data_IF_942155088655
#
_entry.id   IF_942155088655
#
_cell.length_a   1.000
_cell.length_b   1.000
_cell.length_c   1.000
_cell.angle_alpha   90.00
_cell.angle_beta   90.00
_cell.angle_gamma   90.00
#
_symmetry.space_group_name_H-M   'P 1'
#
loop_
_entity.id
_entity.type
_entity.pdbx_description
1 polymer ?
#
# COMPACT_ATOMS: atom_id res chain seq x y z
N UNK A 1 19.96 -31.28 -13.14
CA UNK A 1 20.61 -30.25 -12.23
C UNK A 1 21.06 -29.31 -12.90
N UNK A 2 20.59 -28.16 -13.34
CA UNK A 2 21.26 -26.89 -13.82
C UNK A 2 22.43 -26.35 -13.42
N UNK A 3 23.86 -26.70 -13.79
CA UNK A 3 24.63 -25.94 -12.59
C UNK A 3 24.79 -24.59 -12.87
N UNK A 4 24.60 -23.63 -11.70
CA UNK A 4 24.37 -22.27 -11.52
C UNK A 4 25.33 -21.80 -11.52
N UNK A 5 26.42 -22.20 -10.97
CA UNK A 5 27.80 -21.60 -10.45
C UNK A 5 29.03 -20.97 -11.11
N UNK A 6 28.10 -20.65 -12.54
CA UNK A 6 29.09 -19.72 -13.45
C UNK A 6 27.67 -18.79 -14.36
N UNK A 7 26.59 -18.71 -13.74
CA UNK A 7 25.48 -17.65 -14.64
C UNK A 7 25.76 -16.75 -13.51
N UNK A 8 26.07 -15.37 -14.20
CA UNK A 8 26.44 -14.03 -13.79
C UNK A 8 24.74 -13.68 -13.64
N UNK A 9 24.21 -13.50 -12.28
CA UNK A 9 22.43 -13.25 -12.55
C UNK A 9 22.01 -11.91 -12.46
N UNK A 10 23.16 -10.88 -12.95
CA UNK A 10 23.14 -10.10 -13.09
C UNK A 10 22.33 -9.38 -14.62
N UNK A 11 21.21 -8.83 -14.58
CA UNK A 11 20.58 -8.21 -15.81
C UNK A 11 21.66 -7.05 -15.44
N UNK A 12 22.33 -6.83 -16.62
CA UNK A 12 22.40 -5.03 -17.02
C UNK A 12 21.78 -4.60 -18.19
N UNK A 13 21.58 -3.14 -18.31
CA UNK A 13 20.65 -2.84 -19.32
C UNK A 13 21.27 -1.26 -19.18
N UNK A 14 21.65 -0.48 -20.64
CA UNK A 14 22.08 0.83 -20.85
C UNK A 14 21.07 1.75 -20.99
N UNK A 15 19.47 1.47 -20.58
CA UNK A 15 18.95 2.35 -20.61
C UNK A 15 17.76 1.64 -19.91
N UNK A 16 16.72 2.47 -19.72
CA UNK A 16 15.03 1.74 -19.09
C UNK A 16 13.98 1.51 -20.11
N UNK A 17 14.24 1.32 -21.40
CA UNK A 17 13.79 0.83 -22.24
C UNK A 17 14.04 -1.02 -22.53
N UNK A 18 15.32 -1.02 -22.63
CA UNK A 18 16.33 -2.29 -22.46
C UNK A 18 16.17 -3.10 -21.51
N UNK A 19 16.19 -2.63 -20.02
CA UNK A 19 15.63 -2.80 -18.57
C UNK A 19 14.61 -3.10 -18.65
N UNK A 20 13.33 -2.62 -19.16
CA UNK A 20 11.91 -3.18 -19.30
C UNK A 20 11.76 -4.43 -20.25
N UNK A 21 12.28 -4.43 -21.55
CA UNK A 21 12.22 -5.58 -22.67
C UNK A 21 13.04 -6.78 -21.82
N UNK A 22 14.10 -6.42 -21.19
CA UNK A 22 14.83 -7.91 -20.08
C UNK A 22 13.79 -8.46 -19.23
N UNK A 23 13.23 -7.19 -18.37
CA UNK A 23 12.29 -7.55 -16.97
C UNK A 23 11.19 -8.61 -17.51
N UNK A 24 10.65 -8.67 -18.92
CA UNK A 24 9.27 -8.85 -19.40
C UNK A 24 9.12 -10.37 -19.37
N UNK A 25 10.67 -11.04 -19.26
CA UNK A 25 10.43 -12.62 -19.20
C UNK A 25 10.19 -12.90 -17.68
N UNK A 26 10.40 -12.09 -16.56
CA UNK A 26 10.34 -12.87 -15.24
C UNK A 26 9.39 -11.59 -14.60
N UNK A 27 8.55 -10.89 -15.08
CA UNK A 27 7.73 -10.15 -14.22
C UNK A 27 6.45 -10.13 -15.25
N UNK A 28 6.52 -9.96 -16.66
CA UNK A 28 5.27 -10.05 -17.22
C UNK A 28 4.42 -10.90 -17.58
N UNK A 29 3.20 -11.11 -17.34
CA UNK A 29 2.01 -12.11 -17.50
C UNK A 29 2.40 -13.35 -17.97
N UNK A 30 2.85 -13.16 -19.42
CA UNK A 30 3.30 -14.36 -20.57
C UNK A 30 5.07 -14.41 -20.14
N UNK A 31 6.14 -14.12 -19.26
CA UNK A 31 7.11 -14.41 -18.77
C UNK A 31 7.58 -15.43 -18.51
N UNK A 32 8.41 -16.21 -19.65
CA UNK A 32 8.48 -17.66 -19.45
C UNK A 32 9.58 -17.96 -18.18
N UNK A 33 10.22 -17.46 -16.88
CA UNK A 33 10.35 -17.40 -15.71
C UNK A 33 9.51 -17.05 -14.82
N UNK A 34 8.52 -16.34 -15.53
CA UNK A 34 7.44 -15.45 -14.41
C UNK A 34 6.83 -16.32 -13.29
N UNK A 35 6.17 -17.88 -13.56
CA UNK A 35 6.04 -18.65 -12.64
C UNK A 35 6.75 -19.10 -11.56
N UNK A 36 8.16 -19.03 -11.77
CA UNK A 36 9.16 -19.64 -10.78
C UNK A 36 10.08 -18.02 -10.49
N UNK A 37 9.83 -17.24 -11.16
CA UNK A 37 10.09 -15.69 -10.58
C UNK A 37 9.90 -15.69 -8.91
N UNK A 38 10.73 -15.37 -7.94
CA UNK A 38 10.48 -14.97 -6.55
C UNK A 38 10.47 -13.31 -6.24
N UNK A 39 11.62 -12.73 -6.93
CA UNK A 39 11.70 -11.37 -6.85
C UNK A 39 13.04 -10.76 -8.09
N UNK A 40 12.66 -9.84 -8.21
CA UNK A 40 13.57 -8.95 -9.01
C UNK A 40 13.86 -7.73 -8.09
N UNK A 41 15.26 -7.90 -8.19
CA UNK A 41 15.99 -6.29 -7.37
C UNK A 41 16.05 -5.52 -8.41
N UNK A 42 15.48 -4.07 -8.57
CA UNK A 42 16.54 -2.86 -9.44
C UNK A 42 17.44 -2.37 -9.16
N UNK A 43 18.95 -2.14 -9.20
CA UNK A 43 19.17 -0.78 -8.65
C UNK A 43 19.17 0.11 -10.22
N UNK A 44 19.12 1.37 -9.43
CA UNK A 44 18.86 2.21 -10.41
C UNK A 44 19.54 3.68 -9.96
N UNK A 45 20.66 4.66 -10.56
CA UNK A 45 21.19 5.72 -10.58
C UNK A 45 20.08 7.03 -10.49
N UNK A 46 19.18 7.00 -9.80
CA UNK A 46 17.72 7.87 -9.77
C UNK A 46 18.19 8.64 -8.40
N UNK A 47 18.57 9.87 -8.77
CA UNK A 47 18.87 10.88 -7.42
C UNK A 47 17.23 10.87 -6.22
N UNK A 48 15.97 11.12 -7.21
CA UNK A 48 14.82 10.43 -6.79
C UNK A 48 14.42 9.22 -5.61
N UNK A 49 15.22 8.57 -5.70
CA UNK A 49 15.24 7.22 -4.94
C UNK A 49 16.52 7.20 -3.90
N UNK A 50 17.34 7.87 -3.95
CA UNK A 50 18.13 7.94 -3.00
C UNK A 50 18.20 7.70 -1.79
N UNK A 51 18.33 6.94 -0.78
CA UNK A 51 18.27 6.70 0.42
C UNK A 51 16.80 6.28 0.84
N UNK A 52 16.22 5.86 -0.20
CA UNK A 52 14.54 4.78 -0.19
C UNK A 52 15.03 3.36 -0.99
N UNK A 53 14.20 2.26 -0.44
CA UNK A 53 14.06 0.87 -0.93
C UNK A 53 12.36 1.43 -1.16
N UNK A 54 12.10 0.90 -2.60
CA UNK A 54 10.38 1.01 -2.93
C UNK A 54 10.52 -0.57 -3.26
N UNK A 55 9.73 -1.21 -1.92
CA UNK A 55 9.01 -2.58 -2.30
C UNK A 55 7.16 -2.68 -2.91
N UNK A 56 7.49 -2.75 -4.17
CA UNK A 56 6.34 -3.53 -5.39
C UNK A 56 5.92 -5.00 -5.04
N UNK A 57 4.99 -4.94 -4.70
CA UNK A 57 4.45 -6.35 -3.96
C UNK A 57 3.23 -6.46 -5.06
N UNK A 58 3.41 -8.15 -5.68
CA UNK A 58 2.15 -9.00 -6.10
C UNK A 58 0.89 -8.34 -5.25
N UNK A 59 -0.14 -8.07 -6.22
CA UNK A 59 -1.49 -8.20 -5.61
C UNK A 59 -1.70 -9.06 -4.57
N UNK A 60 -2.97 -8.27 -3.60
CA UNK A 60 -3.46 -9.22 -2.94
C UNK A 60 -3.94 -10.57 -3.06
N UNK A 61 -4.59 -10.57 -4.73
CA UNK A 61 -4.99 -11.84 -5.15
C UNK A 61 -3.90 -12.48 -5.97
N UNK A 62 -2.95 -12.68 -5.97
CA UNK A 62 -1.74 -13.48 -6.56
C UNK A 62 -1.79 -14.65 -6.33
N UNK A 63 -2.36 -15.52 -7.41
CA UNK A 63 -2.37 -16.66 -7.41
C UNK A 63 -1.51 -17.77 -7.36
N UNK A 64 -0.80 -17.22 -6.68
CA UNK A 64 1.24 -18.08 -6.28
C UNK A 64 1.26 -17.88 -4.61
N UNK A 65 0.54 -18.87 -3.44
CA UNK A 65 0.94 -18.14 -2.23
C UNK A 65 1.91 -18.19 -1.63
N UNK A 66 3.46 -18.96 -1.84
CA UNK A 66 4.47 -18.55 -1.33
C UNK A 66 4.76 -16.38 -1.91
N UNK A 67 4.29 -16.18 -2.75
CA UNK A 67 4.58 -14.57 -3.22
C UNK A 67 3.62 -14.10 -1.53
N UNK A 68 2.55 -14.01 -1.66
CA UNK A 68 1.66 -13.56 -0.49
C UNK A 68 2.41 -13.79 0.48
N UNK A 69 3.02 -15.14 0.92
CA UNK A 69 3.94 -15.08 2.59
C UNK A 69 4.65 -14.05 2.18
N UNK A 70 5.63 -13.99 0.95
CA UNK A 70 6.78 -13.09 1.01
C UNK A 70 6.02 -11.95 1.54
N UNK A 71 5.46 -11.19 0.56
CA UNK A 71 4.53 -9.96 0.85
C UNK A 71 4.16 -9.70 2.09
N UNK A 72 3.73 -10.52 3.02
CA UNK A 72 3.77 -10.46 4.10
C UNK A 72 4.82 -10.11 4.84
N UNK A 73 5.63 -11.39 5.14
CA UNK A 73 7.38 -10.78 5.35
C UNK A 73 7.87 -9.58 5.43
N UNK A 74 7.68 -9.07 4.28
CA UNK A 74 8.35 -7.59 3.91
C UNK A 74 7.19 -6.82 4.27
N UNK A 75 5.95 -6.40 4.21
CA UNK A 75 5.70 -5.62 4.82
C UNK A 75 5.88 -5.22 6.40
N UNK A 76 6.10 -6.45 7.18
CA UNK A 76 6.70 -6.10 8.32
C UNK A 76 8.29 -5.01 8.51
N UNK A 77 8.61 -5.46 7.85
CA UNK A 77 10.23 -4.85 7.63
C UNK A 77 10.08 -3.20 7.34
N UNK A 78 9.22 -2.75 6.25
CA UNK A 78 8.94 -1.53 6.01
C UNK A 78 8.83 -0.41 7.07
N UNK A 79 9.34 0.46 6.73
CA UNK A 79 9.15 1.92 7.54
C UNK A 79 7.69 2.77 7.39
N UNK A 80 7.44 2.59 5.98
CA UNK A 80 6.37 3.26 5.78
C UNK A 80 5.75 2.75 4.30
N UNK A 81 4.61 2.68 4.75
CA UNK A 81 3.66 1.65 3.81
C UNK A 81 2.61 2.04 2.98
N UNK A 82 2.60 2.42 1.68
CA UNK A 82 1.49 3.32 0.60
C UNK A 82 0.50 1.95 0.38
N UNK A 83 -0.72 2.13 0.77
CA UNK A 83 -1.87 1.33 0.37
C UNK A 83 -2.89 1.43 -1.03
N UNK A 84 -2.32 1.00 -1.48
CA UNK A 84 -3.49 1.49 -2.78
C UNK A 84 -3.92 0.89 -3.30
N UNK A 85 -5.63 1.41 -3.33
CA UNK A 85 -7.14 0.94 -3.53
C UNK A 85 -7.49 1.04 -4.58
N UNK A 86 -8.18 0.74 -5.58
CA UNK A 86 -9.29 1.39 -6.34
C UNK A 86 -10.49 2.82 -6.01
N UNK A 87 -10.56 3.82 -6.48
CA UNK A 87 -11.52 4.54 -5.38
C UNK A 87 -12.73 3.80 -5.67
N UNK A 88 -13.28 3.28 -6.69
CA UNK A 88 -14.97 2.80 -6.92
C UNK A 88 -14.65 1.42 -5.58
N UNK A 89 -14.04 0.60 -5.44
CA UNK A 89 -14.22 -0.14 -4.31
C UNK A 89 -12.48 0.14 -3.13
N UNK A 90 -12.76 0.91 -2.68
CA UNK A 90 -12.12 1.52 -2.03
C UNK A 90 -12.17 0.91 -0.87
N UNK A 91 -10.70 0.09 -0.15
CA UNK A 91 -10.72 -0.46 1.21
C UNK A 91 -11.65 -1.89 1.01
N UNK A 92 -11.43 -2.70 0.06
CA UNK A 92 -12.83 -3.92 0.47
C UNK A 92 -12.24 -5.05 1.79
N UNK A 93 -12.74 -5.61 1.72
CA UNK A 93 -12.39 -6.86 2.82
C UNK A 93 -11.47 -7.43 2.41
N UNK A 94 -10.79 -7.77 1.01
CA UNK A 94 -9.42 -7.69 0.38
C UNK A 94 -8.40 -7.23 0.74
N UNK A 95 -8.59 -5.98 0.77
CA UNK A 95 -7.59 -5.16 0.95
C UNK A 95 -7.40 -4.91 2.85
N UNK A 96 -8.41 -5.10 3.80
CA UNK A 96 -8.90 -5.26 4.80
C UNK A 96 -7.87 -6.75 5.57
N UNK A 97 -7.78 -7.64 4.52
CA UNK A 97 -7.20 -8.83 5.16
C UNK A 97 -5.74 -8.27 5.10
N UNK A 98 -4.81 -7.38 4.70
CA UNK A 98 -3.73 -6.89 4.39
C UNK A 98 -3.58 -6.52 5.50
N UNK A 99 -4.11 -5.64 6.21
CA UNK A 99 -4.31 -4.80 7.75
C UNK A 99 -4.60 -6.00 9.16
N UNK A 100 -5.15 -6.89 9.20
CA UNK A 100 -5.29 -7.84 10.27
C UNK A 100 -4.01 -8.57 10.46
N UNK A 101 -2.84 -8.54 9.33
CA UNK A 101 -1.82 -9.14 8.94
C UNK A 101 -0.65 -8.36 8.64
N UNK A 102 -0.27 -6.44 8.87
CA UNK A 102 0.36 -6.17 8.51
C UNK A 102 0.35 -5.42 10.07
N UNK A 103 -0.93 -5.58 10.92
CA UNK A 103 -0.74 -4.68 12.25
C UNK A 103 -0.40 -5.88 13.78
N UNK A 104 -0.67 -6.84 13.32
CA UNK A 104 -0.18 -7.70 14.32
C UNK A 104 1.67 -7.58 15.02
N UNK A 105 2.33 -6.59 14.55
CA UNK A 105 3.76 -6.00 14.58
C UNK A 105 3.79 -5.33 15.98
N UNK A 106 4.96 -5.36 16.57
CA UNK A 106 5.16 -4.38 17.73
C UNK A 106 5.96 -3.18 17.10
N UNK A 107 6.29 -2.21 16.72
CA UNK A 107 6.46 -1.28 16.12
C UNK A 107 5.58 -0.20 14.89
N UNK A 108 5.19 0.94 15.35
CA UNK A 108 5.06 1.58 14.70
C UNK A 108 4.80 2.05 12.80
N UNK A 109 4.09 2.24 12.59
CA UNK A 109 4.65 1.79 11.02
C UNK A 109 3.43 3.26 10.38
N UNK A 110 4.53 3.91 9.85
CA UNK A 110 3.57 5.18 9.22
C UNK A 110 2.82 4.29 8.03
N UNK A 111 0.99 4.67 8.03
CA UNK A 111 0.71 4.04 6.90
C UNK A 111 -0.34 5.55 6.03
N UNK A 112 -0.01 5.18 4.45
CA UNK A 112 -0.55 6.37 3.63
C UNK A 112 -1.74 5.37 3.01
N UNK A 113 -3.10 5.99 2.61
CA UNK A 113 -3.98 5.19 2.07
C UNK A 113 -3.97 6.04 0.65
N UNK A 114 -4.09 5.84 -0.33
CA UNK A 114 -4.19 5.86 -2.05
C UNK A 114 -5.28 5.18 -2.96
N UNK A 115 -5.92 6.42 -2.84
CA UNK A 115 -7.54 5.92 -3.58
C UNK A 115 -7.03 6.55 -5.07
N UNK A 116 -7.05 5.05 -5.99
CA UNK A 116 -6.18 5.34 -7.51
C UNK A 116 -7.23 5.33 -7.79
N UNK A 117 -7.36 5.88 -9.71
CA UNK A 117 -8.50 5.90 -10.58
C UNK A 117 -9.08 6.95 -9.92
N UNK A 118 -8.70 7.92 -9.44
CA UNK A 118 -9.51 9.63 -9.47
C UNK A 118 -10.28 9.74 -10.73
N UNK A 119 -9.31 9.32 -11.86
CA UNK A 119 -10.62 9.92 -12.98
C UNK A 119 -11.79 9.19 -12.87
N UNK A 120 -11.84 7.78 -13.22
CA UNK A 120 -13.27 6.61 -12.55
C UNK A 120 -14.17 7.75 -11.50
N UNK A 121 -13.41 7.95 -10.14
CA UNK A 121 -14.18 8.32 -9.07
C UNK A 121 -14.96 9.51 -9.57
N UNK A 122 -14.27 10.69 -9.93
CA UNK A 122 -14.87 11.96 -10.46
C UNK A 122 -15.90 11.86 -11.93
N UNK A 123 -15.44 10.86 -12.66
CA UNK A 123 -16.02 10.59 -14.16
C UNK A 123 -17.60 10.24 -13.71
N UNK A 124 -18.10 9.62 -12.32
CA UNK A 124 -19.24 9.06 -12.07
C UNK A 124 -20.55 9.56 -12.58
N UNK A 125 -21.32 9.58 -12.82
CA UNK A 125 -22.44 10.86 -12.86
C UNK A 125 -22.95 11.16 -12.11
N UNK A 126 -22.88 10.54 -11.03
CA UNK A 126 -23.28 11.22 -9.65
C UNK A 126 -22.87 12.18 -8.89
N UNK A 127 -21.24 12.04 -9.07
CA UNK A 127 -20.16 13.09 -8.59
C UNK A 127 -20.42 13.96 -9.75
N UNK A 128 -20.29 14.04 -10.24
CA UNK A 128 -20.75 15.05 -11.80
C UNK A 128 -21.16 15.61 -11.53
N UNK A 129 -22.73 15.35 -11.30
CA UNK A 129 -23.56 16.09 -10.90
C UNK A 129 -23.81 16.82 -9.60
N UNK A 130 -23.59 16.24 -8.60
CA UNK A 130 -23.54 16.50 -7.40
C UNK A 130 -22.55 17.70 -7.39
N UNK A 131 -21.33 18.19 -8.21
CA UNK A 131 -20.40 18.70 -8.17
C UNK A 131 -21.01 20.24 -9.14
N UNK A 132 -21.96 20.31 -10.13
CA UNK A 132 -22.51 21.23 -10.87
C UNK A 132 -21.28 21.12 -11.71
N UNK A 133 -20.45 19.62 -12.32
CA UNK A 133 -19.78 19.89 -13.23
C UNK A 133 -18.50 20.13 -13.03
N UNK A 134 -18.10 20.83 -12.24
CA UNK A 134 -17.17 21.82 -12.10
C UNK A 134 -15.78 20.64 -10.71
N UNK A 135 -14.85 19.86 -12.18
CA UNK A 135 -13.65 19.08 -11.97
C UNK A 135 -13.31 19.27 -10.28
N UNK A 136 -12.40 20.26 -9.93
CA UNK A 136 -12.41 20.65 -8.48
C UNK A 136 -13.06 20.20 -7.45
N UNK A 137 -14.31 20.95 -7.44
CA UNK A 137 -15.23 20.27 -6.60
C UNK A 137 -15.85 18.82 -6.63
N UNK A 138 -16.03 18.10 -7.59
CA UNK A 138 -15.96 16.94 -7.90
C UNK A 138 -14.66 16.22 -7.24
N UNK A 139 -13.43 16.36 -7.17
CA UNK A 139 -12.29 15.57 -6.41
C UNK A 139 -12.35 16.09 -5.01
N UNK A 140 -12.52 17.51 -5.17
CA UNK A 140 -12.69 17.38 -3.76
C UNK A 140 -14.01 16.82 -2.69
N UNK A 141 -15.29 16.34 -2.99
CA UNK A 141 -15.88 15.62 -2.47
C UNK A 141 -16.00 14.34 -3.07
N UNK A 142 -15.37 13.92 -4.00
CA UNK A 142 -15.02 12.14 -3.56
C UNK A 142 -13.50 11.86 -2.78
N UNK A 143 -12.92 12.97 -2.70
CA UNK A 143 -11.94 12.70 -1.92
C UNK A 143 -12.28 13.21 0.22
N UNK A 144 -13.59 13.41 0.04
CA UNK A 144 -14.10 13.78 1.41
C UNK A 144 -14.90 12.46 1.85
N UNK A 145 -15.41 11.81 0.87
CA UNK A 145 -16.12 10.34 0.90
C UNK A 145 -15.18 9.69 1.12
N UNK A 146 -14.49 9.45 0.25
CA UNK A 146 -13.49 8.55 0.63
C UNK A 146 -12.53 8.45 1.74
N UNK A 147 -12.52 9.61 2.02
CA UNK A 147 -11.72 9.82 3.69
C UNK A 147 -13.24 9.44 5.08
N UNK A 148 -13.87 9.72 4.69
CA UNK A 148 -15.46 9.78 5.79
C UNK A 148 -15.25 8.03 6.05
N UNK A 149 -15.49 7.19 4.60
CA UNK A 149 -15.16 5.66 4.48
C UNK A 149 -13.74 5.18 5.09
N UNK A 150 -12.77 5.98 5.07
CA UNK A 150 -11.19 5.61 5.90
C UNK A 150 -11.69 5.72 7.58
N UNK A 151 -12.38 6.96 7.56
CA UNK A 151 -13.03 6.89 9.06
C UNK A 151 -13.52 5.76 9.81
N UNK A 152 -14.97 5.62 9.08
CA UNK A 152 -15.43 4.58 9.70
C UNK A 152 -14.98 3.53 9.77
N UNK A 153 -14.09 2.86 8.70
CA UNK A 153 -13.31 1.54 8.76
C UNK A 153 -12.10 1.58 9.68
N UNK A 154 -11.62 2.17 10.23
CA UNK A 154 -10.80 2.44 11.07
C UNK A 154 -11.21 3.10 12.27
N UNK A 155 -12.58 3.40 12.27
CA UNK A 155 -13.28 3.21 13.54
C UNK A 155 -13.56 1.98 14.27
N UNK A 156 -13.84 1.19 13.44
CA UNK A 156 -14.27 -0.41 13.70
C UNK A 156 -13.03 -1.49 14.01
N UNK A 157 -11.52 -0.85 13.43
CA UNK A 157 -10.49 -1.41 14.00
C UNK A 157 -9.85 -1.04 14.95
N UNK A 158 -10.03 0.29 15.23
CA UNK A 158 -9.69 0.76 16.87
C UNK A 158 -10.67 0.02 18.06
N UNK A 159 -11.91 -0.43 17.37
CA UNK A 159 -12.62 -1.27 18.90
C UNK A 159 -11.95 -2.41 18.69
N UNK A 160 -12.15 -3.63 17.66
CA UNK A 160 -11.10 -4.94 17.54
C UNK A 160 -9.66 -5.30 17.58
N UNK A 161 -8.78 -4.03 17.76
CA UNK A 161 -7.55 -4.06 17.84
C UNK A 161 -7.20 -2.82 18.89
N UNK A 162 -7.48 -2.67 19.65
CA UNK A 162 -7.23 -1.11 20.76
C UNK A 162 -5.83 -1.15 20.96
N UNK A 163 -4.78 -2.25 21.26
CA UNK A 163 -3.40 -2.21 20.60
C UNK A 163 -2.90 -1.69 19.81
N UNK A 164 -3.38 -1.52 18.96
CA UNK A 164 -2.94 -0.50 17.35
C UNK A 164 -3.70 0.78 17.16
N UNK A 165 -4.77 1.19 17.96
CA UNK A 165 -5.37 2.42 17.69
C UNK A 165 -4.48 3.32 17.63
N UNK A 166 -2.93 3.59 18.10
CA UNK A 166 -2.48 5.15 17.39
C UNK A 166 -2.14 4.65 15.73
N UNK A 167 -2.06 3.65 15.23
CA UNK A 167 -1.22 3.18 13.74
C UNK A 167 -3.02 4.07 13.05
N UNK A 168 -3.83 3.06 13.29
CA UNK A 168 -5.00 4.07 13.05
C UNK A 168 -5.37 5.44 13.17
N UNK A 169 -5.20 6.21 14.36
CA UNK A 169 -5.79 7.32 14.33
C UNK A 169 -4.76 8.02 13.46
N UNK A 170 -3.17 7.61 13.69
CA UNK A 170 -2.01 8.30 12.36
C UNK A 170 -3.08 7.99 10.79
N UNK A 171 -3.74 7.02 10.42
CA UNK A 171 -4.09 6.95 9.44
C UNK A 171 -5.38 7.75 9.06
N UNK A 172 -6.17 7.72 9.97
CA UNK A 172 -7.16 8.71 10.10
C UNK A 172 -7.25 10.37 9.79
N UNK A 173 -5.92 10.55 10.71
CA UNK A 173 -5.67 12.00 10.71
C UNK A 173 -4.39 11.97 9.36
N UNK A 174 -3.62 11.05 8.69
CA UNK A 174 -3.58 11.54 7.25
C UNK A 174 -4.31 11.61 6.31
N UNK A 175 -5.17 10.94 6.44
CA UNK A 175 -6.67 11.26 5.59
C UNK A 175 -5.98 10.25 4.04
N UNK A 176 -7.28 10.07 2.99
CA UNK A 176 -6.94 9.73 1.72
C UNK A 176 -6.03 10.48 0.56
N UNK A 177 -5.00 10.39 -0.11
CA UNK A 177 -4.70 10.71 -0.81
C UNK A 177 -5.51 10.39 -2.45
N UNK A 178 -5.98 11.20 -2.67
CA UNK A 178 -6.97 10.68 -4.22
C UNK A 178 -6.33 11.22 -5.94
N UNK A 179 -5.76 9.61 -5.90
CA UNK A 179 -5.06 10.24 -7.34
C UNK A 179 -5.47 9.29 -8.45
N UNK A 180 -4.92 9.51 -9.74
CA UNK A 180 -4.78 8.82 -10.68
C UNK A 180 -3.47 8.33 -11.64
N UNK A 181 -3.03 7.58 -11.79
CA UNK A 181 -2.02 7.13 -12.29
C UNK A 181 -2.40 7.51 -14.36
N UNK A 182 -3.59 6.94 -14.74
CA UNK A 182 -3.40 7.61 -16.04
C UNK A 182 -3.63 8.89 -16.18
N UNK A 183 -4.05 9.66 -15.31
CA UNK A 183 -4.12 11.15 -15.83
C UNK A 183 -2.87 11.54 -15.53
N UNK A 184 -1.69 11.17 -14.91
CA UNK A 184 -0.45 11.10 -14.99
C UNK A 184 0.53 11.07 -16.21
N UNK A 185 0.16 9.57 -16.74
CA UNK A 185 0.70 8.94 -17.85
C UNK A 185 0.56 9.93 -18.88
N UNK A 186 -0.86 9.84 -19.19
CA UNK A 186 -1.98 11.12 -20.05
C UNK A 186 -0.85 12.42 -20.29
N UNK A 187 -0.26 13.14 -18.95
CA UNK A 187 -0.27 14.33 -18.52
C UNK A 187 1.31 14.47 -19.55
N UNK A 188 2.17 12.54 -19.14
CA UNK A 188 3.49 12.97 -19.48
C UNK A 188 3.49 12.50 -21.01
N UNK A 189 2.78 12.16 -21.56
CA UNK A 189 2.93 11.92 -23.06
C UNK A 189 1.76 12.62 -23.86
N UNK A 190 1.33 13.59 -23.50
CA UNK A 190 0.17 14.78 -24.04
C UNK A 190 0.46 14.53 -25.22
N UNK A 191 1.64 15.38 -25.35
CA UNK A 191 2.20 15.41 -27.16
C UNK A 191 1.91 14.50 -28.17
N UNK A 192 1.31 13.10 -27.60
CA UNK A 192 1.32 12.22 -28.36
C UNK A 192 -0.23 11.87 -28.42
N UNK A 193 -0.75 12.45 -28.18
CA UNK A 193 -2.37 12.37 -28.25
C UNK A 193 -3.00 11.61 -29.17
N UNK A 194 -2.54 12.18 -30.31
CA UNK A 194 -2.99 11.37 -31.93
C UNK A 194 -2.49 10.04 -32.02
N UNK A 195 -1.66 9.43 -31.28
CA UNK A 195 -1.19 8.45 -31.34
C UNK A 195 -1.86 6.92 -30.95
N UNK A 196 -2.60 7.57 -28.84
CA UNK A 196 -3.34 6.27 -28.39
C UNK A 196 -4.33 6.02 -29.13
N UNK A 197 -5.55 6.59 -30.37
CA UNK A 197 -6.36 6.24 -30.57
C UNK A 197 -5.83 5.26 -31.52
N UNK A 198 -4.76 4.78 -31.70
CA UNK A 198 -4.51 3.81 -32.85
C UNK A 198 -3.53 2.70 -32.35
N UNK A 199 -3.62 2.49 -30.74
CA UNK A 199 -2.51 1.25 -29.74
C UNK A 199 -4.04 0.84 -28.88
N UNK A 200 -4.05 -0.37 -29.18
CA UNK A 200 -4.62 -1.05 -28.05
C UNK A 200 -3.63 -1.02 -26.57
N UNK A 201 -2.92 -0.54 -26.42
CA UNK A 201 -2.01 -0.36 -24.77
C UNK A 201 -2.96 1.22 -24.56
N UNK A 202 -3.01 2.07 -25.44
CA UNK A 202 -3.77 3.49 -24.82
C UNK A 202 -5.41 3.39 -25.23
N UNK A 203 -6.13 2.82 -25.30
CA UNK A 203 -7.50 2.25 -24.74
C UNK A 203 -8.30 2.76 -23.69
N UNK A 204 -7.29 2.61 -22.76
CA UNK A 204 -7.57 3.55 -21.22
C UNK A 204 -7.67 4.78 -21.46
N UNK A 205 -5.99 5.31 -21.97
CA UNK A 205 -6.35 6.81 -21.96
C UNK A 205 -7.50 7.28 -23.03
N UNK A 206 -8.21 6.31 -23.74
CA UNK A 206 -9.22 6.83 -24.76
C UNK A 206 -10.64 7.44 -23.81
N UNK A 207 -10.71 6.11 -23.36
CA UNK A 207 -11.83 6.21 -22.03
C UNK A 207 -11.99 7.14 -21.35
N UNK A 208 -10.83 7.48 -20.52
CA UNK A 208 -10.12 8.00 -19.27
C UNK A 208 -10.80 9.23 -19.75
N UNK A 209 -9.90 9.96 -20.79
CA UNK A 209 -10.24 11.35 -21.22
C UNK A 209 -11.65 11.54 -21.79
N UNK A 210 -12.37 11.04 -22.68
CA UNK A 210 -13.28 10.93 -23.18
C UNK A 210 -14.67 11.04 -22.21
N UNK A 211 -14.38 10.02 -20.74
CA UNK A 211 -15.30 10.35 -19.63
C UNK A 211 -15.62 11.78 -18.95
N UNK A 212 -14.16 12.17 -19.09
CA UNK A 212 -13.51 13.31 -18.75
C UNK A 212 -14.15 14.60 -19.19
N UNK A 213 -13.66 14.43 -20.58
CA UNK A 213 -14.45 15.29 -21.34
C UNK A 213 -16.13 16.08 -21.39
N UNK A 214 -16.38 14.19 -21.54
CA UNK A 214 -18.27 14.46 -21.01
C UNK A 214 -18.50 14.93 -20.32
N UNK A 215 -17.96 14.56 -18.77
CA UNK A 215 -18.31 15.27 -17.79
C UNK A 215 -18.31 16.38 -16.70
N UNK A 216 -16.83 16.81 -17.45
CA UNK A 216 -16.51 18.02 -17.32
C UNK A 216 -15.81 18.92 -18.81
N UNK A 217 -17.01 19.66 -19.51
CA UNK A 217 -16.27 20.18 -20.77
C UNK A 217 -15.38 21.27 -20.68
N UNK A 218 -16.00 22.21 -19.32
CA UNK A 218 -15.06 23.33 -18.91
C UNK A 218 -13.55 23.34 -19.13
N UNK A 219 -13.29 22.22 -18.44
CA UNK A 219 -11.88 21.99 -17.59
C UNK A 219 -11.19 21.04 -18.81
N UNK A 220 -11.62 20.44 -20.19
CA UNK A 220 -11.35 19.98 -20.70
C UNK A 220 -11.64 20.75 -22.52
N UNK A 221 -11.56 21.76 -22.13
CA UNK A 221 -12.27 22.84 -23.42
C UNK A 221 -10.44 23.31 -24.22
N UNK A 222 -9.41 23.17 -23.63
CA UNK A 222 -8.17 23.55 -24.82
C UNK A 222 -7.60 22.34 -24.22
N UNK A 223 -6.39 22.63 -24.44
CA UNK A 223 -4.99 21.33 -24.30
C UNK A 223 -4.42 21.92 -23.17
N UNK A 224 -4.40 23.27 -22.72
CA UNK A 224 -3.37 23.86 -21.97
C UNK A 224 -4.46 23.49 -20.62
N UNK A 225 -5.90 23.61 -20.98
CA UNK A 225 -6.54 23.23 -19.52
C UNK A 225 -6.50 22.08 -19.35
N UNK A 226 -6.73 20.76 -20.47
CA UNK A 226 -6.83 19.44 -20.24
C UNK A 226 -5.71 19.11 -19.44
N UNK A 227 -4.35 19.57 -20.01
CA UNK A 227 -2.99 19.27 -19.47
C UNK A 227 -3.28 19.38 -18.05
N UNK A 228 -3.32 20.67 -17.49
CA UNK A 228 -3.93 21.29 -16.02
C UNK A 228 -4.82 20.09 -15.45
N UNK A 229 -5.74 19.94 -15.88
CA UNK A 229 -6.87 18.64 -15.04
C UNK A 229 -6.24 17.67 -14.93
N UNK A 230 -5.04 17.60 -16.14
CA UNK A 230 -5.28 15.99 -15.72
C UNK A 230 -3.53 15.49 -14.93
N UNK A 231 -3.00 17.13 -14.83
CA UNK A 231 -1.55 16.89 -13.70
C UNK A 231 -2.90 17.50 -12.40
N UNK A 232 -3.77 17.82 -12.11
CA UNK A 232 -4.48 17.65 -11.23
C UNK A 232 -5.03 16.67 -10.71
N UNK A 233 -5.78 15.81 -11.58
CA UNK A 233 -6.12 14.50 -11.23
C UNK A 233 -5.29 13.39 -10.93
N UNK A 234 -3.95 13.45 -11.42
CA UNK A 234 -3.13 12.76 -11.08
C UNK A 234 -2.18 13.10 -9.53
N UNK A 235 -2.95 13.60 -9.03
CA UNK A 235 -2.12 14.16 -7.57
C UNK A 235 -0.90 13.86 -7.33
N UNK A 236 0.43 13.34 -8.20
CA UNK A 236 1.35 12.87 -7.61
C UNK A 236 2.37 13.23 -6.58
N UNK A 237 2.38 15.07 -6.77
CA UNK A 237 2.88 15.80 -5.84
C UNK A 237 2.52 15.37 -4.38
N UNK A 238 0.91 15.00 -3.78
CA UNK A 238 0.95 14.40 -2.57
C UNK A 238 1.67 13.51 -2.01
N UNK A 239 1.89 12.42 -3.38
CA UNK A 239 2.95 10.97 -2.65
C UNK A 239 4.33 11.03 -2.69
N UNK A 240 4.74 12.47 -4.12
CA UNK A 240 6.00 12.81 -3.74
C UNK A 240 6.00 13.43 -2.07
N UNK A 241 5.15 14.60 -1.87
CA UNK A 241 6.04 14.79 -0.55
C UNK A 241 5.67 13.91 0.62
N UNK A 242 4.87 12.92 0.74
CA UNK A 242 4.53 12.10 2.14
C UNK A 242 6.48 11.20 1.44
N UNK A 243 6.70 11.14 0.23
CA UNK A 243 7.94 10.25 0.04
C UNK A 243 9.24 11.01 0.70
N UNK A 244 9.14 12.12 0.31
CA UNK A 244 10.41 13.12 0.88
C UNK A 244 9.68 13.31 2.54
N UNK A 245 8.59 13.75 3.23
CA UNK A 245 8.55 13.41 4.33
C UNK A 245 8.78 12.43 5.28
N UNK A 246 8.69 10.90 4.93
CA UNK A 246 9.43 9.61 5.13
C UNK A 246 11.12 9.85 4.95
N UNK A 247 11.74 10.25 4.22
CA UNK A 247 12.98 10.36 3.82
C UNK A 247 13.94 10.94 4.55
N UNK A 248 13.12 12.35 5.20
CA UNK A 248 13.84 13.44 5.84
C UNK A 248 13.33 13.31 7.38
N UNK A 249 12.06 12.76 7.88
CA UNK A 249 11.97 11.71 9.20
C UNK A 249 12.75 10.29 9.47
N UNK A 250 13.12 9.77 8.53
CA UNK A 250 14.00 8.04 8.51
C UNK A 250 14.43 7.98 9.67
N UNK A 251 15.34 8.94 10.51
CA UNK A 251 16.43 8.51 11.49
C UNK A 251 15.14 8.60 12.69
N UNK A 252 13.95 9.21 12.75
CA UNK A 252 13.04 9.51 13.94
C UNK A 252 12.46 8.32 13.59
N UNK A 253 12.12 7.73 12.67
CA UNK A 253 11.06 6.75 12.28
C UNK A 253 11.92 5.55 12.76
N UNK A 254 13.31 5.20 12.81
CA UNK A 254 13.99 3.87 13.21
C UNK A 254 14.38 4.18 13.90
N UNK A 255 14.90 5.05 14.88
CA UNK A 255 14.59 5.32 16.43
C UNK A 255 13.54 5.16 17.12
N UNK A 256 12.20 5.34 16.81
CA UNK A 256 10.96 5.21 17.59
C UNK A 256 10.81 3.69 17.17
N UNK A 257 11.13 2.97 16.21
CA UNK A 257 10.78 1.35 15.75
C UNK A 257 11.58 0.93 16.85
N UNK A 258 12.41 1.61 17.44
CA UNK A 258 13.56 0.20 18.08
C UNK A 258 13.18 1.05 19.30
N UNK A 259 12.69 1.85 20.05
CA UNK A 259 12.13 2.25 21.25
C UNK A 259 11.23 1.04 21.73
N UNK A 260 9.93 1.31 20.48
CA UNK A 260 8.88 0.96 20.45
C UNK A 260 8.73 -1.07 20.91
N UNK A 261 10.05 -0.92 20.02
CA UNK A 261 10.13 -2.64 19.75
C UNK A 261 10.75 -3.38 21.08
N UNK A 262 11.94 -2.52 22.00
CA UNK A 262 12.07 -2.99 23.45
C UNK A 262 11.05 -2.77 24.10
N UNK A 263 9.98 -1.72 24.27
CA UNK A 263 9.15 -1.55 25.16
C UNK A 263 8.36 -3.00 24.97
N UNK A 264 7.97 -3.07 24.03
CA UNK A 264 7.08 -4.11 23.51
C UNK A 264 7.58 -5.86 24.25
N UNK A 265 8.73 -5.96 23.92
CA UNK A 265 9.36 -7.24 24.07
C UNK A 265 10.01 -7.24 25.37
N UNK A 266 10.01 -5.85 25.80
CA UNK A 266 9.82 -6.01 27.93
C UNK A 266 8.26 -6.52 28.14
N UNK A 267 7.54 -5.83 27.58
CA UNK A 267 6.28 -6.06 28.06
C UNK A 267 5.61 -7.56 28.02
N UNK A 268 6.11 -8.15 26.73
CA UNK A 268 6.03 -9.10 26.18
C UNK A 268 6.57 -10.43 27.39
N UNK A 269 7.83 -10.10 27.77
CA UNK A 269 8.87 -10.80 28.86
C UNK A 269 8.04 -11.11 30.22
N UNK A 270 7.60 -9.78 30.63
CA UNK A 270 7.08 -9.60 31.52
C UNK A 270 5.45 -10.46 31.47
N UNK A 271 4.75 -10.17 30.71
CA UNK A 271 3.60 -11.04 30.33
C UNK A 271 3.68 -12.53 30.82
N UNK A 272 5.08 -12.83 30.03
CA UNK A 272 5.85 -14.44 30.01
C UNK A 272 5.98 -15.06 31.30
N UNK A 273 6.80 -13.93 32.08
CA UNK A 273 6.96 -14.21 33.60
C UNK A 273 5.48 -14.77 34.37
N UNK A 274 5.29 -13.40 34.44
CA UNK A 274 3.61 -13.84 35.21
C UNK A 274 3.15 -14.72 34.70
N UNK A 275 2.44 -14.95 33.37
CA UNK A 275 2.19 -16.39 33.32
C UNK A 275 2.70 -17.59 33.79
N UNK A 276 4.07 -17.84 33.92
CA UNK A 276 4.61 -19.01 34.34
C UNK A 276 4.90 -19.06 36.14
N UNK A 277 4.59 -18.02 36.15
CA UNK A 277 4.46 -17.52 38.08
C UNK A 277 3.15 -18.41 38.58
N UNK A 278 2.16 -17.91 37.56
CA UNK A 278 0.45 -18.11 37.85
C UNK A 278 0.54 -19.83 37.73
N UNK A 279 1.41 -20.22 36.81
CA UNK A 279 1.06 -21.78 36.41
C UNK A 279 1.85 -22.71 37.65
N UNK A 280 2.74 -22.04 37.89
CA UNK A 280 3.66 -23.05 39.11
C UNK A 280 2.88 -22.76 40.39
N UNK A 281 1.99 -21.40 40.70
CA UNK A 281 1.25 -21.21 42.22
C UNK A 281 0.33 -22.81 41.87
N UNK A 282 -0.18 -22.98 40.13
CA UNK A 282 -1.65 -23.52 40.45
C UNK A 282 -1.18 -24.90 40.57
N UNK A 283 0.01 -25.37 39.70
CA UNK A 283 0.41 -26.95 39.93
C UNK A 283 1.12 -27.25 41.59
N UNK A 284 1.34 -26.26 42.45
CA UNK A 284 1.80 -26.38 43.85
C UNK A 284 0.53 -26.44 44.35
N UNK A 285 -0.72 -25.55 44.23
CA UNK A 285 -1.84 -25.72 44.77
C UNK A 285 -2.53 -27.32 44.78
N UNK A 286 -2.47 -27.94 42.95
CA UNK A 286 -2.51 -29.33 42.89
C UNK A 286 -2.14 -30.08 43.30
N UNK A 287 -0.52 -30.13 43.80
CA UNK A 287 -0.18 -30.79 44.76
C UNK A 287 -0.70 -31.25 45.98
N UNK A 288 -0.58 -29.67 46.83
CA UNK A 288 -1.42 -29.86 48.20
C UNK A 288 -3.05 -30.63 48.37
N UNK A 289 -3.56 -30.08 46.83
CA UNK A 289 -4.64 -30.71 47.15
C UNK A 289 -5.05 -32.45 47.37
N UNK A 290 -3.54 -32.75 46.45
CA UNK A 290 -3.36 -34.40 45.82
C UNK A 290 -3.03 -34.91 47.17
N UNK A 291 -1.75 -34.33 47.97
CA UNK A 291 -1.35 -34.54 49.59
C UNK A 291 -2.70 -35.04 50.91
N UNK A 292 -3.35 -33.81 50.62
CA UNK A 292 -4.53 -34.01 51.41
C UNK A 292 -5.41 -34.69 51.28
N UNK A 293 -5.88 -35.20 49.97
CA UNK A 293 -6.81 -36.17 49.43
C UNK A 293 -6.31 -37.84 49.99
N UNK A 294 -4.51 -38.07 49.68
CA UNK A 294 -3.99 -38.94 49.98
C UNK A 294 -3.89 -39.29 51.70
N UNK A 295 -3.78 -37.79 52.31
CA UNK A 295 -3.96 -38.44 54.14
C UNK A 295 -5.11 -38.69 54.92
N UNK A 296 -6.21 -38.37 53.84
CA UNK A 296 -7.59 -38.40 54.37
C UNK A 296 -7.92 -39.84 54.05
N UNK A 297 -7.27 -40.75 52.92
CA UNK A 297 -7.71 -42.24 52.60
C UNK A 297 -6.54 -43.14 53.28
N UNK A 298 -6.15 -42.34 54.41
CA UNK A 298 -5.61 -44.23 55.33
C UNK A 298 -6.18 -43.88 56.68
#
# INVERSE_FOLDING_TARGET
MLNTKNLDPRIQANSLQELNQKLLQFVGADGKYMPCTKAVQISLNNPNLKDLEVIDTPGVNDPIASREERTKALLKDCDVVFIVSPSNQFLTDSDMSLFDRVSNKEGLQEIYFVASQADSAVGSESVAKKSNQHLPTAFENAQKSLSSQLNNIMGKLIENYPNQREIFEKAIKNGVILASGVCFSMYKDFNNQASWERNKKTEEYHNALRNLRDAYPDAFNSDDKSKESLLFLSNMGAIEERLKKAAQEKEKIISQKWQDYAQSQANNLHKFITQLLQDLEEEKRGLKTLILALSKSK
#
